data_IF_161377406515
#
_entry.id   IF_161377406515
#
_cell.length_a   1.000
_cell.length_b   1.000
_cell.length_c   1.000
_cell.angle_alpha   90.00
_cell.angle_beta   90.00
_cell.angle_gamma   90.00
#
_symmetry.space_group_name_H-M   'P 1'
#
loop_
_entity.id
_entity.type
_entity.pdbx_description
1 polymer ?
#
# COMPACT_ATOMS: atom_id res chain seq x y z
N UNK A 1 1.40 11.87 7.80
CA UNK A 1 0.90 11.22 7.29
C UNK A 1 1.43 10.13 7.82
N UNK A 2 0.79 9.01 8.99
CA UNK A 2 1.51 7.76 9.15
C UNK A 2 0.61 6.30 8.40
N UNK A 3 0.96 5.48 8.42
CA UNK A 3 0.27 4.34 7.96
C UNK A 3 -0.26 3.73 9.29
N UNK A 4 -0.05 3.88 10.64
CA UNK A 4 0.11 3.09 11.64
C UNK A 4 -0.62 4.52 12.98
N UNK A 5 -1.06 3.97 13.52
CA UNK A 5 -1.54 4.76 15.06
C UNK A 5 -0.69 5.27 15.85
N UNK A 6 -0.25 6.79 15.70
CA UNK A 6 1.01 7.17 16.66
C UNK A 6 0.46 6.83 18.21
N UNK A 7 1.69 6.27 18.51
CA UNK A 7 1.84 6.10 20.21
C UNK A 7 2.51 7.35 20.95
N UNK A 8 2.60 7.95 20.36
CA UNK A 8 3.70 9.46 21.17
C UNK A 8 2.39 10.14 21.74
N UNK A 9 2.25 10.40 23.17
CA UNK A 9 1.39 11.64 23.99
C UNK A 9 1.63 12.73 22.96
N UNK A 10 2.48 13.42 22.66
CA UNK A 10 2.34 15.03 22.42
C UNK A 10 1.93 15.29 20.91
N UNK A 11 1.64 14.25 20.35
CA UNK A 11 1.05 13.59 18.83
C UNK A 11 -0.27 13.94 19.07
N UNK A 12 -1.29 15.09 18.46
CA UNK A 12 -2.50 15.23 17.94
C UNK A 12 -2.83 14.34 16.72
N UNK A 13 -3.69 13.20 17.04
CA UNK A 13 -3.43 12.37 15.74
C UNK A 13 -4.98 12.34 15.58
N UNK A 14 -5.65 12.21 13.97
CA UNK A 14 -6.98 11.92 13.73
C UNK A 14 -6.48 10.66 12.69
N UNK A 15 -7.94 9.56 12.93
CA UNK A 15 -8.25 8.97 12.07
C UNK A 15 -8.40 9.32 10.72
N UNK A 16 -7.99 9.33 9.87
CA UNK A 16 -8.43 9.24 8.34
C UNK A 16 -9.27 8.01 7.74
N UNK A 17 -8.72 6.85 7.99
CA UNK A 17 -9.80 5.98 7.55
C UNK A 17 -8.59 4.75 6.92
N UNK A 18 -9.46 4.14 6.15
CA UNK A 18 -8.25 2.21 6.04
C UNK A 18 -8.02 2.57 4.25
N UNK A 19 -6.76 2.56 4.42
CA UNK A 19 -6.53 2.25 2.62
C UNK A 19 -6.72 0.45 2.21
N UNK A 20 -7.48 0.07 1.42
CA UNK A 20 -7.22 -1.05 0.79
C UNK A 20 -6.10 -1.14 0.22
N UNK A 21 -5.68 -2.44 0.41
CA UNK A 21 -4.63 -2.87 -0.58
C UNK A 21 -5.16 -4.06 -1.56
N UNK A 22 -3.90 -4.06 -2.55
CA UNK A 22 -4.35 -5.11 -3.93
C UNK A 22 -3.22 -5.52 -4.59
N UNK A 23 -3.05 -6.97 -4.79
CA UNK A 23 -2.26 -7.49 -6.04
C UNK A 23 -2.80 -6.65 -7.49
N UNK A 24 -1.28 -5.92 -7.95
CA UNK A 24 -1.78 -5.68 -9.44
C UNK A 24 -0.16 -5.94 -9.74
N UNK A 25 -0.44 -5.92 -11.54
CA UNK A 25 0.37 -6.28 -12.07
C UNK A 25 0.07 -5.76 -13.58
N UNK A 26 1.19 -4.60 -14.38
CA UNK A 26 0.86 -4.15 -15.71
C UNK A 26 0.17 -5.07 -16.46
N UNK A 27 -0.81 -4.80 -17.60
CA UNK A 27 -1.67 -5.19 -18.42
C UNK A 27 -0.38 -6.41 -19.63
N UNK A 28 0.70 -5.72 -20.25
CA UNK A 28 1.79 -6.22 -20.94
C UNK A 28 2.63 -7.61 -19.99
N UNK A 29 2.48 -7.07 -18.91
CA UNK A 29 2.88 -8.33 -17.80
C UNK A 29 2.16 -9.57 -18.22
N UNK A 30 1.15 -9.33 -17.71
CA UNK A 30 -0.17 -10.46 -17.83
C UNK A 30 0.15 -11.03 -19.25
N UNK A 31 -0.24 -10.23 -20.27
CA UNK A 31 -0.42 -10.73 -21.70
C UNK A 31 0.67 -11.89 -22.03
N UNK A 32 2.11 -11.62 -21.40
CA UNK A 32 3.17 -12.30 -21.31
C UNK A 32 3.47 -13.78 -20.55
N UNK A 33 2.50 -13.90 -19.63
CA UNK A 33 3.05 -14.33 -18.31
C UNK A 33 1.56 -15.49 -17.85
N UNK A 34 0.86 -14.16 -18.30
CA UNK A 34 -1.04 -14.94 -18.06
C UNK A 34 -1.17 -14.36 -16.83
N UNK A 35 -2.80 -14.90 -16.61
CA UNK A 35 -3.43 -13.85 -14.49
C UNK A 35 -3.25 -15.05 -14.33
N UNK A 36 -3.07 -14.80 -12.83
CA UNK A 36 -3.10 -15.76 -12.18
C UNK A 36 -4.63 -16.01 -11.78
N UNK A 37 -5.33 -17.26 -11.14
CA UNK A 37 -6.58 -17.71 -11.17
C UNK A 37 -6.69 -17.92 -9.88
N UNK A 38 -5.24 -17.86 -9.16
CA UNK A 38 -5.91 -18.08 -7.05
C UNK A 38 -4.29 -17.72 -6.60
N UNK A 39 -4.13 -17.92 -5.45
CA UNK A 39 -3.12 -17.48 -4.57
C UNK A 39 -1.58 -18.39 -4.86
N UNK A 40 -2.39 -19.67 -5.22
CA UNK A 40 -1.27 -20.38 -5.21
C UNK A 40 0.00 -20.39 -6.42
N UNK A 41 -1.33 -19.88 -8.00
CA UNK A 41 -0.54 -19.25 -9.00
C UNK A 41 0.35 -18.30 -8.76
N UNK A 42 0.53 -17.48 -7.90
CA UNK A 42 1.21 -16.70 -7.80
C UNK A 42 2.89 -16.97 -7.79
N UNK A 43 2.62 -18.22 -7.53
CA UNK A 43 4.26 -18.86 -7.64
C UNK A 43 5.22 -19.19 -8.82
N UNK A 44 4.36 -19.14 -9.73
CA UNK A 44 4.58 -19.23 -11.37
C UNK A 44 4.88 -17.70 -11.47
N UNK A 45 4.92 -17.00 -10.86
CA UNK A 45 4.86 -15.41 -11.22
C UNK A 45 6.03 -15.09 -10.70
N UNK A 46 6.61 -13.68 -11.65
CA UNK A 46 7.76 -12.90 -10.79
C UNK A 46 7.00 -11.97 -9.65
N UNK A 47 7.66 -11.93 -8.28
CA UNK A 47 6.74 -11.12 -7.35
C UNK A 47 7.87 -10.09 -7.25
N UNK A 48 7.19 -8.87 -6.66
CA UNK A 48 7.63 -7.28 -5.75
C UNK A 48 7.26 -7.24 -4.74
N UNK A 49 8.46 -7.28 -3.96
CA UNK A 49 8.36 -7.33 -2.69
C UNK A 49 9.37 -6.44 -1.60
N UNK A 50 8.91 -6.51 -0.67
CA UNK A 50 10.21 -5.69 0.63
C UNK A 50 11.88 -6.52 0.64
N UNK A 51 12.67 -6.11 1.08
CA UNK A 51 13.83 -6.74 1.47
C UNK A 51 13.94 -6.65 2.96
N UNK A 52 13.39 -5.70 3.77
CA UNK A 52 13.21 -6.02 5.06
C UNK A 52 12.19 -6.23 5.74
N UNK A 53 12.26 -6.61 6.30
CA UNK A 53 10.99 -7.60 7.27
C UNK A 53 10.86 -6.60 8.43
N UNK A 54 9.68 -6.04 8.37
CA UNK A 54 9.38 -5.24 9.10
C UNK A 54 8.23 -6.05 9.98
N UNK A 55 7.20 -5.45 10.88
CA UNK A 55 6.23 -6.11 11.40
C UNK A 55 5.00 -6.21 10.21
N UNK A 56 4.71 -5.35 9.48
CA UNK A 56 3.74 -5.20 8.24
C UNK A 56 3.93 -6.51 7.12
N UNK A 57 5.42 -6.35 6.95
CA UNK A 57 5.49 -7.41 6.42
C UNK A 57 5.72 -8.98 7.00
N UNK A 58 5.82 -9.02 8.39
CA UNK A 58 5.41 -10.25 9.23
C UNK A 58 3.79 -10.68 9.06
N UNK A 59 3.11 -9.65 9.75
CA UNK A 59 1.53 -9.99 9.49
C UNK A 59 1.39 -10.21 7.95
N UNK A 60 1.61 -9.52 6.92
CA UNK A 60 1.55 -10.21 5.83
C UNK A 60 1.70 -11.52 5.04
N UNK A 61 3.08 -11.66 5.68
CA UNK A 61 3.45 -13.53 5.16
C UNK A 61 2.87 -14.55 6.03
N UNK A 62 1.96 -13.98 7.32
CA UNK A 62 1.43 -15.12 8.19
C UNK A 62 -0.20 -15.30 7.53
N UNK A 63 -0.56 -13.90 6.60
CA UNK A 63 -1.50 -14.41 6.01
C UNK A 63 -1.74 -14.86 4.63
N UNK A 64 -0.17 -14.80 4.00
CA UNK A 64 0.13 -15.25 2.80
C UNK A 64 1.45 -15.94 2.74
N UNK A 65 1.72 -16.64 2.80
CA UNK A 65 2.52 -17.82 2.88
C UNK A 65 3.71 -17.41 1.91
N UNK A 66 3.19 -17.40 0.41
CA UNK A 66 4.23 -17.25 -0.52
C UNK A 66 4.57 -15.57 -0.32
N UNK A 67 3.58 -14.92 0.13
CA UNK A 67 4.38 -13.46 0.04
C UNK A 67 5.57 -13.36 1.43
N UNK A 68 6.91 -13.71 0.56
CA UNK A 68 8.22 -13.55 1.54
C UNK A 68 9.44 -13.78 0.75
N UNK A 69 10.10 -13.27 1.85
CA UNK A 69 11.43 -12.36 0.74
C UNK A 69 12.12 -13.21 0.19
N UNK A 70 11.95 -14.70 -0.33
CA UNK A 70 12.79 -15.53 -0.90
C UNK A 70 11.93 -15.96 -2.12
N UNK A 71 11.05 -15.71 -1.96
CA UNK A 71 9.84 -16.01 -3.40
C UNK A 71 9.83 -14.65 -4.41
N UNK A 72 10.47 -13.66 -3.88
CA UNK A 72 10.75 -12.23 -4.71
C UNK A 72 11.73 -12.12 -5.23
N UNK A 73 11.37 -11.76 -6.56
CA UNK A 73 12.30 -11.83 -7.97
C UNK A 73 12.58 -10.75 -7.85
N UNK A 74 11.81 -9.34 -7.19
CA UNK A 74 12.83 -7.83 -7.39
C UNK A 74 12.58 -7.69 -5.54
N UNK A 75 13.31 -6.87 -5.62
CA UNK A 75 13.10 -6.30 -3.89
C UNK A 75 13.22 -5.27 -3.69
N UNK A 76 12.68 -4.34 -2.84
CA UNK A 76 13.23 -2.66 -2.33
C UNK A 76 11.86 -2.31 -1.55
N UNK A 77 12.39 -1.59 -0.20
CA UNK A 77 11.61 -0.88 0.84
C UNK A 77 11.51 0.37 0.43
N UNK A 78 11.43 0.32 -1.05
CA UNK A 78 11.16 1.83 -1.49
C UNK A 78 9.31 2.04 -2.09
N UNK A 79 8.31 2.37 -1.54
CA UNK A 79 6.97 1.95 -1.53
C UNK A 79 6.83 2.74 -3.30
N UNK A 80 7.72 3.47 -3.80
CA UNK A 80 7.67 4.32 -5.11
C UNK A 80 8.46 3.64 -6.03
N UNK A 81 9.17 2.97 -6.04
CA UNK A 81 9.87 2.00 -6.54
C UNK A 81 9.11 0.48 -6.37
N UNK A 82 8.49 0.44 -6.07
CA UNK A 82 7.91 -1.35 -6.04
C UNK A 82 6.84 -0.44 -7.29
N UNK A 83 5.76 0.43 -7.12
CA UNK A 83 4.90 0.85 -8.15
C UNK A 83 5.43 1.59 -8.77
N UNK A 84 6.71 1.89 -9.26
CA UNK A 84 7.15 2.17 -10.43
C UNK A 84 7.63 0.51 -11.46
N UNK A 85 8.13 -0.85 -10.50
CA UNK A 85 8.43 -1.34 -10.97
C UNK A 85 7.28 -2.44 -11.57
N UNK A 86 5.78 -2.52 -10.74
CA UNK A 86 4.67 -2.79 -11.17
C UNK A 86 4.43 -2.07 -12.65
N UNK A 87 4.62 -0.71 -12.87
CA UNK A 87 4.31 0.01 -13.66
C UNK A 87 4.83 -0.55 -15.01
N UNK A 88 5.95 -0.66 -14.31
CA UNK A 88 7.14 -1.26 -15.68
C UNK A 88 7.04 -2.61 -15.85
N UNK A 89 6.12 -3.49 -15.12
CA UNK A 89 5.73 -4.77 -15.69
C UNK A 89 6.67 -5.65 -15.40
N UNK A 90 7.52 -5.52 -14.36
CA UNK A 90 8.22 -6.20 -13.87
C UNK A 90 8.20 -7.76 -13.00
N UNK A 91 6.58 -7.29 -12.72
CA UNK A 91 6.09 -8.29 -12.20
C UNK A 91 4.72 -8.53 -11.48
N UNK A 92 4.52 -8.88 -10.33
CA UNK A 92 3.29 -8.75 -9.68
C UNK A 92 3.14 -8.04 -8.55
N UNK A 93 2.80 -7.12 -7.73
CA UNK A 93 3.18 -6.41 -6.72
C UNK A 93 2.26 -6.17 -5.89
N UNK A 94 2.46 -5.77 -4.31
CA UNK A 94 1.24 -5.04 -3.71
C UNK A 94 1.13 -3.58 -3.72
N UNK A 95 0.35 -2.99 -3.73
CA UNK A 95 0.22 -1.51 -3.78
C UNK A 95 -1.20 -0.94 -3.64
N UNK A 96 -1.36 0.39 -3.21
CA UNK A 96 -2.76 0.76 -2.55
C UNK A 96 -4.07 1.00 -4.01
N UNK A 97 -5.25 0.08 -3.65
CA UNK A 97 -6.21 0.54 -4.64
C UNK A 97 -6.32 1.47 -5.28
N UNK A 98 -6.32 3.20 -4.34
CA UNK A 98 -6.58 4.10 -5.34
C UNK A 98 -5.57 4.40 -5.71
N UNK A 99 -4.13 4.50 -5.62
CA UNK A 99 -3.19 4.55 -6.84
C UNK A 99 -3.02 3.87 -7.66
N UNK A 100 -3.82 2.12 -7.72
CA UNK A 100 -3.69 1.85 -9.41
C UNK A 100 -4.56 1.84 -10.06
N UNK A 101 -5.69 2.65 -8.72
CA UNK A 101 -6.99 3.06 -10.01
C UNK A 101 -6.91 3.82 -11.15
N UNK A 102 -5.60 4.85 -10.38
CA UNK A 102 -5.25 6.26 -11.24
C UNK A 102 -4.59 5.53 -12.85
N UNK A 103 -4.46 4.78 -12.95
CA UNK A 103 -3.13 3.85 -14.09
C UNK A 103 -4.50 2.77 -14.70
N UNK A 104 -4.77 3.16 -15.72
CA UNK A 104 -5.64 2.03 -16.45
C UNK A 104 -4.99 0.96 -17.01
N UNK A 105 -3.02 0.78 -17.06
CA UNK A 105 -2.47 -0.19 -17.39
C UNK A 105 -2.48 -1.22 -16.03
N UNK A 106 -2.58 -0.67 -14.99
CA UNK A 106 -2.89 -1.60 -14.09
C UNK A 106 -4.24 -2.68 -13.78
N UNK A 107 -3.49 -3.70 -13.65
CA UNK A 107 -4.75 -4.54 -13.47
C UNK A 107 -4.69 -5.18 -11.95
N UNK A 108 -5.95 -4.94 -11.35
CA UNK A 108 -6.43 -5.85 -9.68
C UNK A 108 -5.90 -7.17 -9.94
N UNK A 109 -5.70 -8.08 -10.12
CA UNK A 109 -5.45 -9.51 -9.74
C UNK A 109 -5.83 -10.12 -8.92
N UNK A 110 -6.77 -11.01 -8.55
CA UNK A 110 -7.40 -11.93 -7.34
C UNK A 110 -7.81 -10.86 -6.25
N UNK A 111 -9.01 -10.13 -7.17
CA UNK A 111 -9.71 -9.13 -5.97
C UNK A 111 -10.16 -9.80 -4.50
N UNK A 112 -10.48 -9.10 -3.48
CA UNK A 112 -10.70 -9.30 -2.21
C UNK A 112 -9.80 -10.48 -1.80
N UNK A 113 -8.34 -10.85 -2.41
CA UNK A 113 -7.73 -12.23 -1.60
C UNK A 113 -6.64 -11.48 -0.76
N UNK A 114 -6.41 -10.39 -0.40
CA UNK A 114 -5.87 -9.38 0.77
C UNK A 114 -6.45 -8.63 1.39
N UNK A 115 -6.37 -9.68 2.69
CA UNK A 115 -7.32 -9.12 3.90
C UNK A 115 -6.44 -8.02 4.97
N UNK A 116 -5.27 -7.24 4.08
CA UNK A 116 -4.60 -6.07 4.41
C UNK A 116 -4.85 -4.60 3.89
N UNK A 117 -4.85 -4.17 4.81
CA UNK A 117 -5.13 -2.82 5.03
C UNK A 117 -4.46 -1.69 5.64
N UNK A 118 -4.23 -0.49 5.60
CA UNK A 118 -3.36 0.50 6.28
C UNK A 118 -4.34 1.28 6.36
N UNK A 119 -3.97 1.29 8.04
CA UNK A 119 -4.89 2.47 8.70
C UNK A 119 -4.22 3.74 8.27
N UNK A 120 -4.41 4.54 7.99
CA UNK A 120 -3.94 6.02 7.78
C UNK A 120 -4.66 7.12 8.78
N UNK A 121 -3.29 7.58 9.22
CA UNK A 121 -3.30 8.95 10.50
C UNK A 121 -2.51 9.95 10.00
N UNK A 122 -3.29 10.88 10.33
CA UNK A 122 -3.00 12.65 10.00
C UNK A 122 -2.70 12.71 11.80
N UNK A 123 -1.32 13.12 11.57
CA UNK A 123 -1.06 13.99 12.76
C UNK A 123 0.34 15.17 13.03
N UNK A 124 -0.33 15.73 13.79
CA UNK A 124 0.83 16.88 14.32
C UNK A 124 0.94 16.80 15.94
N UNK A 125 2.16 17.79 15.88
CA UNK A 125 2.93 18.29 17.09
C UNK A 125 1.68 19.11 18.27
N UNK A 126 1.33 18.81 19.29
CA UNK A 126 0.44 19.40 20.22
C UNK A 126 0.61 21.15 20.26
N UNK A 127 2.27 21.43 20.18
CA UNK A 127 2.30 22.51 20.42
C UNK A 127 1.90 23.45 18.94
N UNK A 128 2.23 22.94 18.40
CA UNK A 128 1.50 23.58 16.45
C UNK A 128 -0.11 23.63 16.89
N UNK A 129 -0.70 23.47 17.85
CA UNK A 129 -2.24 23.34 17.79
C UNK A 129 -3.10 24.71 17.85
N UNK A 130 -2.65 25.57 18.15
CA UNK A 130 -2.36 27.03 18.30
C UNK A 130 -2.14 28.10 17.35
N UNK A 131 -1.42 27.40 16.24
CA UNK A 131 -1.01 27.95 15.21
C UNK A 131 -2.09 28.13 14.09
N UNK A 132 -3.01 29.53 14.38
CA UNK A 132 -3.77 29.20 12.53
C UNK A 132 -3.31 28.78 11.75
N UNK A 133 -2.14 28.86 10.97
CA UNK A 133 -1.88 28.40 10.02
C UNK A 133 -1.55 27.08 9.78
N UNK A 134 -1.12 26.28 10.72
CA UNK A 134 -0.86 25.32 10.97
C UNK A 134 -2.75 24.00 11.08
N UNK A 135 -2.75 24.54 11.87
CA UNK A 135 -4.63 23.96 11.83
C UNK A 135 -5.33 24.16 10.49
N UNK A 136 -4.98 25.06 9.60
CA UNK A 136 -6.10 25.39 8.51
C UNK A 136 -5.68 24.34 7.46
N UNK A 137 -4.31 24.01 7.51
CA UNK A 137 -3.45 23.12 6.76
C UNK A 137 -4.03 21.50 6.64
N UNK A 138 -3.58 21.43 8.80
CA UNK A 138 -4.63 20.25 9.12
C UNK A 138 -5.81 19.85 8.48
N UNK A 139 -6.30 20.93 9.00
CA UNK A 139 -7.98 20.74 8.55
C UNK A 139 -8.46 20.57 6.97
N UNK A 140 -7.65 21.10 6.17
CA UNK A 140 -7.31 20.81 4.44
C UNK A 140 -7.10 19.72 4.29
N UNK A 141 -5.67 19.09 4.90
CA UNK A 141 -4.98 17.97 4.78
C UNK A 141 -6.41 16.63 5.19
N UNK A 142 -7.11 16.61 6.28
CA UNK A 142 -7.40 15.94 6.72
C UNK A 142 -8.94 15.43 5.83
N UNK A 143 -9.27 16.48 5.69
CA UNK A 143 -10.67 16.53 4.72
C UNK A 143 -9.96 16.00 3.22
N UNK A 144 -8.85 16.43 2.64
CA UNK A 144 -8.55 16.05 1.45
C UNK A 144 -8.49 14.58 1.39
N UNK A 145 -7.62 13.85 2.24
CA UNK A 145 -7.38 12.75 2.83
C UNK A 145 -8.79 11.74 3.22
N UNK A 146 -9.51 12.05 3.93
CA UNK A 146 -10.36 11.30 3.95
C UNK A 146 -11.39 11.56 2.52
N UNK A 147 -11.47 12.57 1.85
CA UNK A 147 -12.13 12.54 0.03
C UNK A 147 -11.14 11.12 -0.59
N UNK A 148 -10.19 11.04 -0.24
CA UNK A 148 -9.37 10.07 -1.08
C UNK A 148 -9.82 8.54 -0.61
N UNK A 149 -9.62 8.11 0.57
CA UNK A 149 -9.26 7.30 1.63
C UNK A 149 -11.33 6.48 1.14
N UNK A 150 -12.30 7.47 1.13
CA UNK A 150 -13.43 7.24 0.39
C UNK A 150 -14.05 6.90 -0.58
N UNK A 151 -14.41 5.81 -0.62
CA UNK A 151 -14.44 5.41 -2.29
C UNK A 151 -16.01 6.18 -3.00
#
# INVERSE_FOLDING_TARGET
VRMTQPRQEQLIARCVGVMPLGFHAHKRYLDKHGTPSSLADLAQHALIGFDEETPFVRAARKAFPIWNRENFAVRTDNDMAQIALIRAGCGIGVCQMHIAARDLNLVNILPGSIPLSLETWLTMHEDLRNNPSCKVTFDALLKGLQDYVTP
#
